data_IF_476082105755
#
_entry.id   IF_476082105755
#
_cell.length_a   1.000
_cell.length_b   1.000
_cell.length_c   1.000
_cell.angle_alpha   90.00
_cell.angle_beta   90.00
_cell.angle_gamma   90.00
#
_symmetry.space_group_name_H-M   'P 1'
#
loop_
_entity.id
_entity.type
_entity.pdbx_description
1 polymer ?
#
# COMPACT_ATOMS: atom_id res chain seq x y z
N UNK A 1 -2.34 -14.12 -11.45
CA UNK A 1 -2.08 -13.56 -12.69
C UNK A 1 -2.53 -14.62 -13.84
N UNK A 2 -3.12 -14.41 -14.88
CA UNK A 2 -3.72 -15.54 -15.55
C UNK A 2 -2.98 -14.75 -17.07
N UNK A 3 -2.48 -15.65 -17.59
CA UNK A 3 -2.27 -15.76 -19.42
C UNK A 3 -3.27 -16.16 -20.40
N UNK A 4 -3.21 -14.81 -21.01
CA UNK A 4 -4.31 -15.36 -22.34
C UNK A 4 -3.33 -15.48 -23.41
N UNK A 5 -3.72 -16.62 -24.13
CA UNK A 5 -2.83 -16.90 -25.32
C UNK A 5 -4.17 -17.57 -26.31
N UNK A 6 -3.42 -16.14 -27.71
CA UNK A 6 -4.00 -16.37 -28.98
C UNK A 6 -2.52 -16.64 -29.86
N UNK A 7 -2.98 -17.24 -31.09
CA UNK A 7 -2.22 -17.16 -31.73
C UNK A 7 -1.10 -16.27 -32.20
N UNK A 8 -1.68 -15.21 -32.18
CA UNK A 8 -1.06 -14.30 -32.83
C UNK A 8 -0.12 -13.59 -31.72
N UNK A 9 -1.05 -13.42 -30.47
CA UNK A 9 -0.81 -12.32 -29.43
C UNK A 9 -1.05 -12.79 -27.83
N UNK A 10 -0.41 -12.45 -26.92
CA UNK A 10 0.13 -13.34 -25.85
C UNK A 10 -0.09 -11.96 -24.77
N UNK A 11 -1.20 -11.85 -23.66
CA UNK A 11 -1.50 -11.09 -22.47
C UNK A 11 -1.74 -11.79 -21.41
N UNK A 12 -1.34 -10.74 -20.55
CA UNK A 12 -1.27 -10.92 -18.84
C UNK A 12 -2.34 -9.89 -18.39
N UNK A 13 -3.14 -10.71 -17.36
CA UNK A 13 -3.90 -9.92 -16.22
C UNK A 13 -3.96 -10.25 -15.37
N UNK A 14 -4.68 -9.74 -14.47
CA UNK A 14 -4.08 -10.14 -13.19
C UNK A 14 -5.36 -11.25 -12.66
N UNK A 15 -5.60 -11.84 -12.13
CA UNK A 15 -6.59 -13.09 -11.47
C UNK A 15 -7.57 -12.41 -11.14
N UNK A 16 -8.09 -11.48 -10.07
CA UNK A 16 -9.22 -10.55 -9.94
C UNK A 16 -9.73 -10.25 -11.36
N UNK A 17 -8.90 -9.62 -11.98
CA UNK A 17 -9.57 -8.81 -13.29
C UNK A 17 -10.25 -10.33 -13.94
N UNK A 18 -9.45 -11.52 -14.13
CA UNK A 18 -10.39 -12.14 -14.98
C UNK A 18 -11.63 -12.85 -14.55
N UNK A 19 -11.64 -12.83 -13.28
CA UNK A 19 -12.90 -13.48 -12.57
C UNK A 19 -13.90 -12.28 -12.97
N UNK A 20 -13.25 -11.33 -12.49
CA UNK A 20 -14.97 -9.92 -13.13
C UNK A 20 -15.05 -10.14 -14.21
N UNK A 21 -14.60 -10.51 -15.45
CA UNK A 21 -14.66 -10.19 -16.82
C UNK A 21 -15.32 -11.15 -16.88
N UNK A 22 -15.25 -12.89 -16.38
CA UNK A 22 -15.82 -13.73 -16.45
C UNK A 22 -17.27 -13.40 -15.71
N UNK A 23 -17.40 -12.97 -14.79
CA UNK A 23 -19.01 -12.51 -14.21
C UNK A 23 -20.00 -11.81 -14.80
N UNK A 24 -18.95 -10.43 -15.81
CA UNK A 24 -19.53 -9.84 -16.06
C UNK A 24 -19.69 -10.17 -18.18
N UNK A 25 -19.53 -11.21 -18.04
CA UNK A 25 -19.82 -11.45 -19.49
C UNK A 25 -18.75 -11.04 -20.57
N UNK A 26 -17.92 -10.15 -20.49
CA UNK A 26 -17.49 -8.94 -20.98
C UNK A 26 -15.58 -8.28 -20.79
N UNK A 27 -14.93 -8.26 -21.89
CA UNK A 27 -13.54 -7.60 -21.22
C UNK A 27 -14.24 -6.17 -19.73
N UNK A 28 -13.13 -5.95 -19.26
CA UNK A 28 -13.41 -4.55 -18.23
C UNK A 28 -12.36 -3.68 -19.08
N UNK A 29 -13.40 -2.64 -19.18
CA UNK A 29 -12.43 -1.14 -19.82
C UNK A 29 -11.43 -0.81 -18.83
N UNK A 30 -10.43 0.42 -19.38
CA UNK A 30 -9.28 0.68 -19.12
C UNK A 30 -9.56 1.60 -17.96
N UNK A 31 -10.83 1.92 -17.83
CA UNK A 31 -11.27 2.90 -16.55
C UNK A 31 -12.00 2.02 -15.36
N UNK A 32 -12.16 0.32 -15.63
CA UNK A 32 -12.33 0.01 -14.61
C UNK A 32 -11.37 -1.14 -14.06
N UNK A 33 -11.20 -0.32 -12.78
CA UNK A 33 -10.26 -1.63 -11.96
C UNK A 33 -11.04 -2.41 -10.55
N UNK A 34 -10.37 -3.87 -10.70
CA UNK A 34 -11.10 -4.48 -9.69
C UNK A 34 -10.21 -4.31 -8.34
N UNK A 35 -11.14 -4.19 -7.57
CA UNK A 35 -10.50 -4.06 -6.01
C UNK A 35 -11.36 -4.96 -4.79
N UNK A 36 -10.07 -5.37 -3.81
CA UNK A 36 -10.78 -6.00 -3.54
C UNK A 36 -11.49 -5.40 -1.71
N UNK A 37 -12.77 -6.14 -1.18
CA UNK A 37 -13.44 -4.85 -0.49
C UNK A 37 -12.82 -4.90 0.84
N UNK A 38 -12.75 -6.06 1.39
CA UNK A 38 -11.49 -6.24 2.38
C UNK A 38 -9.86 -5.62 2.73
N UNK A 39 -9.99 -5.38 1.40
CA UNK A 39 -8.09 -5.03 1.11
C UNK A 39 -7.49 -6.27 1.27
N UNK A 40 -8.00 -7.42 1.26
CA UNK A 40 -7.07 -9.03 1.26
C UNK A 40 -6.68 -9.23 -0.18
N UNK A 41 -5.55 -8.94 -0.75
CA UNK A 41 -5.29 -9.60 -1.98
C UNK A 41 -5.30 -10.99 -2.45
N UNK A 42 -5.43 -11.84 -1.23
CA UNK A 42 -5.34 -13.02 -1.44
C UNK A 42 -7.13 -13.52 -1.30
N UNK A 43 -7.93 -12.87 -1.11
CA UNK A 43 -9.37 -13.42 -1.01
C UNK A 43 -9.96 -13.03 -2.38
N UNK A 44 -9.95 -13.86 -2.93
CA UNK A 44 -10.77 -13.77 -4.60
C UNK A 44 -11.83 -14.44 -4.50
N UNK A 45 -12.81 -14.32 -3.46
CA UNK A 45 -14.35 -14.97 -3.69
C UNK A 45 -14.85 -13.56 -4.41
N UNK A 46 -16.20 -14.20 -5.46
CA UNK A 46 -16.42 -12.83 -6.68
C UNK A 46 -17.48 -11.54 -5.93
N UNK A 47 -17.81 -12.26 -4.60
CA UNK A 47 -18.65 -11.34 -3.61
C UNK A 47 -17.33 -10.31 -2.90
N UNK A 48 -16.51 -10.56 -2.63
CA UNK A 48 -15.01 -9.57 -2.26
C UNK A 48 -14.49 -8.90 -3.34
N UNK A 49 -15.05 -9.15 -4.59
CA UNK A 49 -14.54 -7.82 -5.84
C UNK A 49 -15.81 -7.03 -6.11
N UNK A 50 -15.18 -5.74 -6.17
CA UNK A 50 -15.88 -4.77 -6.77
C UNK A 50 -15.36 -3.75 -7.65
N UNK A 51 -15.87 -3.40 -8.61
CA UNK A 51 -15.22 -2.43 -9.65
C UNK A 51 -15.01 -0.88 -9.22
N UNK A 52 -14.14 -0.12 -9.45
CA UNK A 52 -13.88 1.36 -9.13
C UNK A 52 -13.53 1.88 -10.08
N UNK A 53 -13.72 3.25 -10.35
CA UNK A 53 -12.99 4.04 -11.52
C UNK A 53 -11.33 4.47 -10.36
N UNK A 54 -10.35 4.95 -11.31
CA UNK A 54 -9.37 5.11 -10.80
C UNK A 54 -9.43 6.30 -9.63
N UNK A 55 -10.20 7.51 -9.66
CA UNK A 55 -10.53 8.37 -8.61
C UNK A 55 -11.36 7.51 -6.88
N UNK A 56 -12.00 6.82 -7.28
CA UNK A 56 -12.23 5.89 -6.21
C UNK A 56 -11.50 5.20 -5.59
N UNK A 57 -10.91 4.66 -6.52
CA UNK A 57 -9.59 3.53 -5.56
C UNK A 57 -9.00 4.32 -4.90
N UNK A 58 -8.34 5.61 -5.53
CA UNK A 58 -7.76 6.28 -4.74
C UNK A 58 -8.08 7.12 -3.79
N UNK A 59 -9.76 7.81 -3.78
CA UNK A 59 -10.44 7.57 -2.27
C UNK A 59 -10.32 6.70 -1.20
N UNK A 60 -10.50 5.60 -1.49
CA UNK A 60 -10.89 4.35 -0.94
C UNK A 60 -9.22 3.82 -0.09
N UNK A 61 -8.20 4.16 -0.86
CA UNK A 61 -6.78 4.45 -0.30
C UNK A 61 -6.47 5.33 0.47
N UNK A 62 -7.11 6.23 0.86
CA UNK A 62 -7.14 7.84 1.67
C UNK A 62 -7.04 7.44 2.80
N UNK A 63 -8.02 6.22 3.47
CA UNK A 63 -8.84 5.66 4.81
C UNK A 63 -7.36 4.59 5.38
N UNK A 64 -6.49 5.04 5.59
CA UNK A 64 -5.33 4.12 6.01
C UNK A 64 -5.09 4.11 7.93
N UNK A 65 -4.95 3.30 8.09
CA UNK A 65 -4.82 3.25 9.60
C UNK A 65 -3.79 4.30 9.88
N UNK A 66 -3.74 4.88 11.05
CA UNK A 66 -2.76 5.64 12.11
C UNK A 66 -1.91 4.62 12.72
N UNK A 67 -0.96 4.77 12.87
CA UNK A 67 -0.03 4.11 13.98
C UNK A 67 0.85 5.54 15.11
N UNK A 68 0.75 4.86 16.15
CA UNK A 68 1.37 5.79 17.30
C UNK A 68 3.05 5.37 17.50
N UNK A 69 4.08 6.49 17.40
CA UNK A 69 5.41 6.15 17.21
C UNK A 69 5.74 7.07 18.27
N UNK A 70 7.09 6.97 19.24
CA UNK A 70 7.68 7.69 19.88
C UNK A 70 8.67 8.87 19.15
N UNK A 71 8.61 9.24 19.31
CA UNK A 71 9.87 10.64 18.51
C UNK A 71 11.25 10.48 19.43
N UNK A 72 12.11 9.53 18.18
CA UNK A 72 13.69 9.46 18.18
C UNK A 72 14.57 10.64 18.96
N UNK A 73 13.97 11.94 18.91
CA UNK A 73 14.35 13.25 18.72
C UNK A 73 14.32 13.62 20.39
N UNK A 74 12.76 13.56 20.47
CA UNK A 74 11.79 14.24 21.56
C UNK A 74 11.04 13.26 22.58
N UNK A 75 11.31 12.11 22.55
CA UNK A 75 9.86 11.36 23.27
C UNK A 75 8.96 11.22 23.30
N UNK A 76 8.20 12.76 22.82
CA UNK A 76 7.11 12.45 22.56
C UNK A 76 6.43 11.70 21.38
N UNK A 77 5.40 11.51 21.87
CA UNK A 77 3.91 10.62 21.07
C UNK A 77 3.69 11.39 20.01
N UNK A 78 3.72 11.05 18.29
CA UNK A 78 2.46 11.26 17.64
C UNK A 78 2.27 10.21 16.52
N UNK A 79 1.54 10.44 15.91
CA UNK A 79 0.19 10.01 15.12
C UNK A 79 0.91 9.71 13.45
N UNK A 80 0.95 8.56 12.47
CA UNK A 80 1.86 8.68 11.51
C UNK A 80 0.91 7.57 10.73
N UNK A 81 0.21 7.97 9.56
CA UNK A 81 -0.11 6.46 8.30
C UNK A 81 0.97 5.30 8.43
N UNK A 82 0.39 4.18 8.70
CA UNK A 82 1.84 3.19 8.55
C UNK A 82 2.43 3.38 7.57
N UNK A 83 1.71 2.95 5.82
CA UNK A 83 2.90 3.68 5.27
C UNK A 83 3.87 4.29 4.55
N UNK A 84 3.55 5.65 5.59
CA UNK A 84 4.40 6.75 5.58
C UNK A 84 5.44 6.33 6.49
N UNK A 85 5.60 5.44 7.28
CA UNK A 85 6.34 4.82 7.99
C UNK A 85 7.38 4.19 7.47
N UNK A 86 8.44 4.47 7.31
CA UNK A 86 9.90 3.52 7.19
C UNK A 86 9.91 2.55 8.01
N UNK A 87 10.59 0.94 7.31
CA UNK A 87 11.05 0.35 8.68
C UNK A 87 10.21 -0.15 9.80
N UNK A 88 8.77 -0.28 9.56
CA UNK A 88 7.66 -0.52 10.50
C UNK A 88 6.85 -1.90 10.39
N UNK A 89 7.37 -2.65 9.54
CA UNK A 89 7.20 -3.70 8.89
C UNK A 89 8.12 -5.36 9.74
N UNK A 90 7.70 -6.31 9.50
CA UNK A 90 8.50 -7.42 9.92
C UNK A 90 9.41 -7.97 9.26
N UNK A 91 9.58 -7.38 7.89
CA UNK A 91 10.89 -7.75 7.07
C UNK A 91 12.00 -6.53 7.06
N UNK A 92 11.28 -5.52 8.20
CA UNK A 92 12.38 -4.06 8.75
C UNK A 92 13.80 -4.45 9.64
N UNK A 93 15.05 -5.35 8.87
CA UNK A 93 16.22 -5.96 9.46
C UNK A 93 16.67 -4.21 10.27
N UNK A 94 16.57 -2.99 9.59
CA UNK A 94 16.56 -2.06 10.40
C UNK A 94 15.59 -1.40 10.81
N UNK A 95 15.35 -1.08 11.90
CA UNK A 95 14.13 0.04 12.61
C UNK A 95 14.61 1.32 12.31
N UNK A 96 14.30 1.64 11.18
CA UNK A 96 14.20 3.36 10.97
C UNK A 96 13.86 4.79 12.21
N UNK A 97 14.56 5.13 12.83
CA UNK A 97 14.35 6.18 13.82
C UNK A 97 12.98 7.12 13.18
N UNK A 98 12.27 7.33 13.40
CA UNK A 98 10.92 8.23 12.91
C UNK A 98 10.78 9.32 14.42
N UNK A 99 10.85 10.77 13.38
CA UNK A 99 10.57 11.66 14.03
C UNK A 99 9.42 12.55 13.93
N UNK A 100 8.61 12.98 14.82
CA UNK A 100 7.59 14.37 14.93
C UNK A 100 7.50 15.16 13.77
N UNK A 101 8.94 15.80 13.63
CA UNK A 101 9.18 16.69 12.57
C UNK A 101 10.01 16.77 12.46
N UNK A 102 10.53 17.72 11.21
CA UNK A 102 11.70 17.73 10.31
C UNK A 102 12.58 18.03 11.27
N UNK A 103 12.68 19.54 12.37
CA UNK A 103 13.15 19.85 13.21
C UNK A 103 14.10 18.98 14.29
N UNK A 104 13.13 17.91 14.57
CA UNK A 104 13.37 16.39 15.56
C UNK A 104 14.35 15.68 14.46
N UNK A 105 14.27 15.40 13.12
CA UNK A 105 14.65 14.84 12.26
C UNK A 105 15.94 15.21 12.18
N UNK A 106 16.37 16.95 12.11
CA UNK A 106 17.52 17.36 11.77
C UNK A 106 18.27 17.53 12.90
N UNK A 107 17.66 17.54 14.09
CA UNK A 107 18.44 17.03 15.71
C UNK A 107 19.04 15.70 15.99
N UNK A 108 18.16 14.83 15.85
CA UNK A 108 18.49 13.49 15.28
C UNK A 108 19.43 13.29 15.11
N UNK A 109 19.53 13.60 13.61
CA UNK A 109 21.06 13.40 12.43
C UNK A 109 22.31 14.18 13.27
N UNK A 110 21.94 15.47 13.68
CA UNK A 110 23.12 16.28 14.18
C UNK A 110 23.80 15.16 15.72
N UNK A 111 22.72 14.44 16.55
CA UNK A 111 23.36 13.36 17.96
C UNK A 111 24.19 12.12 17.02
N UNK A 112 23.37 11.66 15.94
CA UNK A 112 23.54 10.39 15.44
C UNK A 112 25.75 10.60 14.93
N UNK A 113 25.57 11.55 14.83
CA UNK A 113 26.50 12.06 13.82
C UNK A 113 27.62 12.27 14.95
N UNK A 114 27.67 13.11 15.97
CA UNK A 114 28.60 13.44 16.71
C UNK A 114 29.08 12.18 17.66
N UNK A 115 28.00 10.79 17.78
CA UNK A 115 28.51 9.32 18.37
C UNK A 115 29.31 8.64 17.06
N UNK A 116 29.70 8.99 16.16
CA UNK A 116 30.12 8.04 15.10
C UNK A 116 31.87 8.18 15.61
N UNK A 117 32.29 7.07 16.19
CA UNK A 117 33.91 7.21 16.42
C UNK A 117 35.00 7.79 15.17
#
# INVERSE_FOLDING_TARGET
MVTLISPIHRTTTPYPRYLMAMKLGRLLRDDEHVDHVDNDPSNNAMENLQILTPLENQRKGKTKPLVSLVCASCGIAFERQRHKVRGLGFRAEVKVPTCCSRSCSARYQMLARSKSP
#
